data_IF_286622503290
#
_entry.id   IF_286622503290
#
_cell.length_a   1.000
_cell.length_b   1.000
_cell.length_c   1.000
_cell.angle_alpha   90.00
_cell.angle_beta   90.00
_cell.angle_gamma   90.00
#
_symmetry.space_group_name_H-M   'P 1'
#
loop_
_entity.id
_entity.type
_entity.pdbx_description
1 polymer ?
#
# COMPACT_ATOMS: atom_id res chain seq x y z
N UNK A 1 15.62 24.27 -14.91
CA UNK A 1 13.89 24.40 -15.51
C UNK A 1 13.24 24.99 -16.51
N UNK A 2 12.64 25.02 -17.26
CA UNK A 2 12.41 25.25 -18.95
C UNK A 2 12.24 26.93 -18.96
N UNK A 3 11.74 27.40 -20.34
CA UNK A 3 11.65 28.79 -20.57
C UNK A 3 10.33 28.48 -21.93
N UNK A 4 9.69 29.93 -21.59
CA UNK A 4 8.73 30.11 -22.54
C UNK A 4 9.01 30.32 -23.82
N UNK A 5 9.12 29.75 -25.03
CA UNK A 5 9.35 29.83 -26.46
C UNK A 5 7.99 30.12 -27.61
N UNK A 6 7.49 31.19 -27.88
CA UNK A 6 6.62 31.00 -28.64
C UNK A 6 5.41 30.80 -28.45
N UNK A 7 5.03 30.82 -27.00
CA UNK A 7 3.87 30.24 -26.47
C UNK A 7 3.77 28.96 -26.12
N UNK A 8 4.88 28.56 -26.10
CA UNK A 8 5.11 26.47 -25.54
C UNK A 8 6.06 26.81 -24.43
N UNK A 9 5.98 26.25 -23.61
CA UNK A 9 6.70 25.81 -22.33
C UNK A 9 7.60 24.76 -22.82
N UNK A 10 8.94 25.05 -22.92
CA UNK A 10 10.16 23.81 -22.92
C UNK A 10 10.92 23.47 -21.68
N UNK A 11 10.89 22.58 -21.86
CA UNK A 11 11.58 21.89 -20.43
C UNK A 11 13.16 21.83 -20.46
N UNK A 12 13.92 22.63 -19.18
CA UNK A 12 15.24 22.67 -19.67
C UNK A 12 15.59 21.63 -18.02
N UNK A 13 15.19 20.49 -18.16
CA UNK A 13 16.10 19.91 -16.17
C UNK A 13 17.65 19.81 -16.83
N UNK A 14 17.91 20.00 -15.56
CA UNK A 14 19.69 20.01 -15.15
C UNK A 14 19.78 18.64 -14.50
N UNK A 15 20.80 17.49 -14.61
CA UNK A 15 20.61 16.83 -14.24
C UNK A 15 22.29 16.90 -13.06
N UNK A 16 22.67 16.22 -12.06
CA UNK A 16 23.48 15.92 -11.34
C UNK A 16 25.09 15.09 -11.93
N UNK A 17 24.51 14.52 -13.10
CA UNK A 17 25.59 13.76 -13.78
C UNK A 17 24.91 13.28 -15.10
N UNK A 18 25.10 12.95 -15.34
CA UNK A 18 24.96 11.73 -16.95
C UNK A 18 23.87 10.63 -16.53
N UNK A 19 22.93 10.37 -17.35
CA UNK A 19 22.25 9.43 -17.32
C UNK A 19 23.35 8.00 -17.63
N UNK A 20 22.95 6.87 -17.27
CA UNK A 20 22.96 5.39 -18.11
C UNK A 20 22.55 5.56 -18.74
N UNK A 21 23.26 4.10 -19.93
CA UNK A 21 21.54 3.70 -21.00
C UNK A 21 20.87 3.54 -20.58
N UNK A 22 20.54 2.53 -19.50
CA UNK A 22 19.53 2.04 -18.97
C UNK A 22 18.15 3.53 -18.39
N UNK A 23 18.79 4.84 -18.14
CA UNK A 23 17.96 5.63 -17.08
C UNK A 23 17.94 6.31 -18.53
N UNK A 24 18.30 6.27 -19.99
CA UNK A 24 17.55 6.98 -21.07
C UNK A 24 16.39 6.87 -21.38
N UNK A 25 16.18 5.70 -21.56
CA UNK A 25 14.34 5.45 -21.39
C UNK A 25 13.34 5.87 -20.17
N UNK A 26 13.70 5.75 -19.41
CA UNK A 26 12.93 6.20 -18.09
C UNK A 26 12.79 7.40 -18.43
N UNK A 27 13.90 8.65 -19.11
CA UNK A 27 14.10 10.03 -19.36
C UNK A 27 13.11 10.22 -20.25
N UNK A 28 13.49 9.29 -21.62
CA UNK A 28 12.13 9.97 -22.51
C UNK A 28 10.54 9.54 -22.25
N UNK A 29 10.53 8.80 -21.84
CA UNK A 29 8.98 8.28 -20.43
C UNK A 29 8.42 9.81 -20.05
N UNK A 30 9.60 10.16 -18.99
CA UNK A 30 9.27 11.36 -18.37
C UNK A 30 9.39 12.72 -19.16
N UNK A 31 9.60 13.04 -19.78
CA UNK A 31 9.74 13.83 -21.07
C UNK A 31 8.40 14.45 -21.20
N UNK A 32 7.58 12.73 -22.20
CA UNK A 32 6.89 12.56 -22.91
C UNK A 32 5.55 12.83 -21.84
N UNK A 33 5.71 12.59 -20.64
CA UNK A 33 4.60 12.62 -19.20
C UNK A 33 4.52 14.40 -18.87
N UNK A 34 5.75 14.66 -18.98
CA UNK A 34 5.74 16.55 -18.59
C UNK A 34 5.07 17.05 -20.15
N UNK A 35 5.44 16.62 -20.88
CA UNK A 35 4.99 17.33 -22.53
C UNK A 35 3.66 17.39 -22.49
N UNK A 36 2.71 16.36 -22.09
CA UNK A 36 0.98 16.43 -21.75
C UNK A 36 0.60 16.89 -21.17
N UNK A 37 1.09 17.40 -19.65
CA UNK A 37 0.58 18.66 -18.70
C UNK A 37 0.58 19.99 -19.21
N UNK A 38 -0.43 20.25 -19.09
CA UNK A 38 -0.66 21.99 -19.91
C UNK A 38 0.20 22.89 -18.26
N UNK A 39 0.97 23.65 -19.19
CA UNK A 39 1.59 24.41 -17.89
C UNK A 39 0.43 25.88 -18.36
N UNK A 40 0.06 26.44 -16.75
CA UNK A 40 -0.28 27.62 -17.39
C UNK A 40 0.38 29.28 -16.81
N UNK A 41 0.31 30.27 -17.60
CA UNK A 41 0.62 31.43 -16.02
C UNK A 41 0.17 31.87 -15.67
N UNK A 42 -0.87 31.01 -15.38
CA UNK A 42 -1.97 31.70 -14.30
C UNK A 42 -1.24 31.39 -12.82
N UNK A 43 -1.50 31.74 -11.36
CA UNK A 43 -0.70 31.51 -10.15
C UNK A 43 -1.24 30.23 -9.72
N UNK A 44 -0.11 29.35 -9.39
CA UNK A 44 -0.03 27.91 -9.27
C UNK A 44 -1.33 28.16 -8.16
N UNK A 45 -2.13 27.04 -8.09
CA UNK A 45 -3.02 26.67 -7.22
C UNK A 45 -2.94 25.23 -7.26
N UNK A 46 -2.71 24.67 -5.66
CA UNK A 46 -3.20 23.36 -5.39
C UNK A 46 -4.68 22.82 -5.20
N UNK A 47 -5.22 21.78 -6.16
CA UNK A 47 -6.09 21.59 -5.89
C UNK A 47 -6.68 19.94 -5.62
N UNK A 48 -7.01 19.44 -4.67
CA UNK A 48 -6.98 17.80 -4.34
C UNK A 48 -8.44 17.46 -5.10
N UNK A 49 -7.71 16.40 -6.52
CA UNK A 49 -8.37 15.64 -7.05
C UNK A 49 -9.53 15.05 -6.99
N UNK A 50 -9.63 14.74 -5.55
CA UNK A 50 -10.33 13.75 -5.22
C UNK A 50 -11.27 14.18 -3.88
N UNK A 51 -11.68 15.14 -4.18
CA UNK A 51 -12.54 15.76 -3.21
C UNK A 51 -13.61 17.08 -3.98
N UNK A 52 -14.67 16.70 -3.83
CA UNK A 52 -16.02 17.63 -4.74
C UNK A 52 -15.29 19.36 -4.48
N UNK A 53 -14.76 19.81 -2.95
CA UNK A 53 -14.46 20.99 -2.95
C UNK A 53 -12.94 21.83 -3.68
N UNK A 54 -12.12 20.84 -4.37
CA UNK A 54 -10.56 20.77 -4.10
C UNK A 54 -9.61 21.09 -3.01
N UNK A 55 -10.28 20.75 -1.70
CA UNK A 55 -9.54 20.91 -0.48
C UNK A 55 -9.15 19.97 0.12
N UNK A 56 -7.82 19.49 0.15
CA UNK A 56 -7.78 18.22 1.07
C UNK A 56 -8.25 17.95 2.50
N UNK A 57 -8.49 16.37 1.93
CA UNK A 57 -9.53 15.55 3.03
C UNK A 57 -8.97 14.26 3.52
N UNK A 58 -8.57 13.88 4.90
CA UNK A 58 -7.70 12.92 4.92
C UNK A 58 -8.99 11.62 4.58
N UNK A 59 -10.20 11.83 4.88
CA UNK A 59 -11.23 11.02 4.26
C UNK A 59 -11.17 10.55 3.00
N UNK A 60 -11.53 11.20 2.25
CA UNK A 60 -11.65 11.22 0.78
C UNK A 60 -10.35 10.86 0.26
N UNK A 61 -9.13 11.04 0.37
CA UNK A 61 -7.87 10.64 0.42
C UNK A 61 -7.61 9.22 0.96
N UNK A 62 -7.60 9.08 1.86
CA UNK A 62 -8.10 7.34 1.90
C UNK A 62 -9.20 6.57 1.39
N UNK A 63 -10.99 7.22 1.05
CA UNK A 63 -11.31 6.46 0.04
C UNK A 63 -10.70 5.95 -0.90
N UNK A 64 -10.05 7.45 -1.84
CA UNK A 64 -9.47 6.71 -2.94
C UNK A 64 -8.68 5.88 -2.85
N UNK A 65 -7.57 6.23 -1.75
CA UNK A 65 -6.22 5.01 -2.04
C UNK A 65 -6.56 3.54 -1.29
N UNK A 66 -7.86 3.39 -0.79
CA UNK A 66 -8.11 2.39 -0.67
C UNK A 66 -8.94 1.42 -1.71
N UNK A 67 -9.39 2.34 -2.63
CA UNK A 67 -9.74 1.70 -3.96
C UNK A 67 -8.95 1.24 -4.72
N UNK A 68 -7.53 1.82 -4.37
CA UNK A 68 -6.15 1.84 -5.61
C UNK A 68 -5.47 0.59 -4.64
N UNK A 69 -5.03 0.57 -3.54
CA UNK A 69 -4.05 -0.14 -3.23
C UNK A 69 -4.86 -1.89 -2.74
N UNK A 70 -5.68 -2.33 -3.24
CA UNK A 70 -6.62 -3.44 -3.41
C UNK A 70 -6.45 -3.68 -1.89
N UNK A 71 -7.24 -2.98 -1.29
CA UNK A 71 -6.89 -3.72 0.27
C UNK A 71 -8.51 -4.24 0.65
N UNK A 72 -8.39 -5.33 0.94
CA UNK A 72 -8.96 -6.06 1.60
C UNK A 72 -10.82 -5.31 2.22
N UNK A 73 -11.93 -5.70 1.01
CA UNK A 73 -13.35 -4.85 1.27
C UNK A 73 -13.19 -4.63 2.73
N UNK A 74 -14.52 -3.96 3.17
CA UNK A 74 -14.58 -3.50 4.30
C UNK A 74 -14.89 -4.56 5.19
N UNK A 75 -14.97 -5.20 6.50
CA UNK A 75 -15.33 -6.00 6.48
C UNK A 75 -17.61 -6.24 6.84
N UNK A 76 -17.81 -6.98 6.82
CA UNK A 76 -19.03 -6.86 6.99
C UNK A 76 -19.50 -6.35 8.25
N UNK A 77 -20.30 -5.98 8.82
CA UNK A 77 -20.81 -5.46 10.05
C UNK A 77 -20.94 -6.48 11.08
N UNK A 78 -21.47 -8.10 10.62
CA UNK A 78 -21.10 -8.85 11.40
C UNK A 78 -19.96 -9.48 12.09
N UNK A 79 -18.56 -8.55 11.58
CA UNK A 79 -17.70 -8.48 11.82
C UNK A 79 -16.97 -7.82 12.54
N UNK A 80 -17.47 -6.47 12.57
CA UNK A 80 -17.20 -5.67 13.32
C UNK A 80 -17.61 -5.71 14.67
N UNK A 81 -18.10 -6.34 15.42
CA UNK A 81 -18.33 -6.91 16.62
C UNK A 81 -17.69 -7.15 17.54
N UNK A 82 -16.56 -8.25 16.59
CA UNK A 82 -15.58 -9.42 17.10
C UNK A 82 -14.29 -8.28 17.16
N UNK A 83 -14.08 -6.92 15.94
CA UNK A 83 -13.04 -6.78 16.39
C UNK A 83 -13.01 -5.44 17.18
N UNK A 84 -14.22 -5.28 17.51
CA UNK A 84 -14.65 -4.29 19.00
C UNK A 84 -13.85 -5.21 20.20
N UNK A 85 -14.47 -6.43 20.42
CA UNK A 85 -14.13 -7.16 21.37
C UNK A 85 -12.56 -7.27 21.85
N UNK A 86 -12.27 -7.43 21.02
CA UNK A 86 -10.55 -7.03 20.52
C UNK A 86 -9.46 -6.11 21.66
N UNK A 87 -10.30 -5.10 21.74
CA UNK A 87 -9.62 -3.64 22.50
C UNK A 87 -10.23 -3.90 24.00
N UNK A 88 -11.30 -4.93 24.64
CA UNK A 88 -11.48 -5.12 25.65
C UNK A 88 -10.51 -6.05 26.37
N UNK A 89 -9.64 -6.74 25.90
CA UNK A 89 -8.81 -7.95 26.17
C UNK A 89 -7.94 -6.80 27.00
N UNK A 90 -7.71 -7.91 28.21
CA UNK A 90 -6.68 -7.88 29.73
C UNK A 90 -5.08 -7.31 28.79
N UNK A 91 -4.96 -8.28 27.60
CA UNK A 91 -3.83 -8.51 26.89
C UNK A 91 -2.99 -6.87 27.04
N UNK A 92 -1.09 -6.78 27.14
CA UNK A 92 -0.96 -5.90 26.46
C UNK A 92 -1.26 -5.04 25.44
N UNK A 93 -1.03 -3.85 25.36
CA UNK A 93 -1.60 -2.94 23.73
C UNK A 93 -0.81 -3.58 23.01
N UNK A 94 0.12 -3.70 22.97
CA UNK A 94 1.11 -4.33 21.65
C UNK A 94 0.22 -5.69 20.73
N UNK A 95 -0.41 -6.56 22.02
CA UNK A 95 -0.74 -7.74 21.03
C UNK A 95 -2.21 -7.12 21.16
N UNK A 96 -2.48 -6.45 21.83
CA UNK A 96 -4.41 -5.60 21.12
C UNK A 96 -4.29 -5.21 20.39
N UNK A 97 -3.60 -4.39 19.42
CA UNK A 97 -2.96 -3.48 18.34
C UNK A 97 -2.50 -4.94 17.43
N UNK A 98 -1.79 -5.64 17.51
CA UNK A 98 -1.29 -6.83 16.62
C UNK A 98 -2.99 -8.15 16.44
N UNK A 99 -3.31 -8.37 17.00
CA UNK A 99 -4.97 -8.91 16.90
C UNK A 99 -5.62 -8.41 16.13
N UNK A 100 -5.93 -7.19 16.33
CA UNK A 100 -7.07 -6.01 15.73
C UNK A 100 -6.28 -6.50 13.91
N UNK A 101 -4.77 -6.34 13.86
CA UNK A 101 -4.09 -5.93 12.71
C UNK A 101 -4.56 -7.75 11.54
N UNK A 102 -4.04 -8.31 12.71
CA UNK A 102 -4.12 -9.68 12.31
C UNK A 102 -5.66 -10.11 11.58
N UNK A 103 -6.87 -10.04 12.57
CA UNK A 103 -8.33 -9.82 12.15
C UNK A 103 -8.90 -8.98 10.58
N UNK A 104 -8.24 -8.15 10.73
CA UNK A 104 -8.47 -7.15 9.22
C UNK A 104 -7.26 -7.51 8.14
N UNK A 105 -6.82 -8.57 8.23
CA UNK A 105 -5.76 -9.17 7.06
C UNK A 105 -4.58 -8.00 6.82
N UNK A 106 -4.10 -7.49 7.81
CA UNK A 106 -3.33 -6.13 8.14
C UNK A 106 -1.97 -6.20 8.21
N UNK A 107 -1.73 -7.81 8.86
CA UNK A 107 -0.07 -8.07 9.08
C UNK A 107 0.79 -7.94 8.16
N UNK A 108 2.18 -7.80 8.36
CA UNK A 108 3.26 -8.27 6.75
C UNK A 108 3.47 -9.77 6.57
N UNK A 109 1.79 -10.50 6.22
CA UNK A 109 2.35 -11.98 5.45
C UNK A 109 2.82 -11.97 3.98
N UNK A 110 3.06 -12.96 3.55
CA UNK A 110 3.83 -12.71 2.28
C UNK A 110 3.11 -12.70 1.20
N UNK A 111 1.46 -13.11 1.53
CA UNK A 111 -0.01 -12.87 0.84
C UNK A 111 -0.17 -11.45 0.85
N UNK A 112 -0.45 -10.65 1.94
CA UNK A 112 -0.03 -9.17 2.00
C UNK A 112 1.20 -8.38 1.40
N UNK A 113 1.82 -8.85 1.54
CA UNK A 113 3.02 -8.23 1.02
C UNK A 113 3.07 -8.18 -0.36
N UNK A 114 2.59 -9.32 -1.35
CA UNK A 114 2.25 -9.50 -2.85
C UNK A 114 0.91 -8.75 -3.16
N UNK A 115 0.09 -8.69 -2.10
CA UNK A 115 -0.91 -7.37 -2.61
C UNK A 115 -0.41 -6.04 -2.61
N UNK A 116 0.79 -5.98 -2.00
CA UNK A 116 0.72 -4.46 -1.87
C UNK A 116 1.98 -4.24 -2.84
N UNK A 117 2.05 -5.09 -3.74
CA UNK A 117 3.39 -4.69 -5.05
C UNK A 117 4.75 -4.71 -4.02
N UNK A 118 4.76 -5.28 -2.82
CA UNK A 118 6.48 -5.15 -2.15
C UNK A 118 7.38 -6.34 -2.72
N UNK A 119 6.39 -7.22 -3.02
CA UNK A 119 7.03 -8.88 -3.75
C UNK A 119 7.31 -8.99 -5.07
N UNK A 120 7.79 -9.54 -5.31
CA UNK A 120 7.40 -9.21 -6.95
C UNK A 120 6.74 -10.94 -7.24
N UNK A 121 6.02 -10.71 -8.77
CA UNK A 121 6.10 -11.89 -9.35
C UNK A 121 7.06 -12.57 -9.37
N UNK A 122 6.91 -13.97 -9.24
CA UNK A 122 7.76 -15.01 -8.91
C UNK A 122 8.38 -15.28 -7.50
N UNK A 123 8.17 -14.26 -6.50
CA UNK A 123 8.06 -14.90 -5.40
C UNK A 123 7.36 -15.90 -4.54
N UNK A 124 7.95 -16.83 -3.89
CA UNK A 124 7.39 -17.86 -3.15
C UNK A 124 6.49 -17.34 -2.03
N UNK A 125 5.19 -17.00 -2.25
CA UNK A 125 4.46 -16.87 -0.95
C UNK A 125 4.10 -17.95 -0.15
N UNK A 126 5.40 -18.87 0.27
CA UNK A 126 5.37 -19.68 0.62
C UNK A 126 5.08 -19.75 2.00
N UNK A 127 4.60 -19.98 3.07
CA UNK A 127 4.94 -19.82 4.71
C UNK A 127 6.28 -19.58 5.17
N UNK A 128 7.12 -18.84 5.20
CA UNK A 128 8.51 -18.90 6.05
C UNK A 128 8.67 -19.90 7.26
N UNK A 129 7.88 -20.10 7.79
CA UNK A 129 7.85 -20.90 9.04
C UNK A 129 7.74 -22.31 8.52
N UNK A 130 6.76 -23.26 8.03
CA UNK A 130 6.54 -24.41 7.74
C UNK A 130 7.04 -24.93 6.44
N UNK A 131 7.59 -23.98 5.40
CA UNK A 131 7.67 -24.25 3.76
C UNK A 131 6.34 -24.62 3.32
N UNK A 132 5.21 -24.62 4.24
CA UNK A 132 4.21 -25.61 3.14
C UNK A 132 2.92 -24.35 3.17
N UNK A 133 2.08 -24.57 1.74
CA UNK A 133 1.13 -23.89 1.68
C UNK A 133 1.29 -22.05 1.82
N UNK A 134 0.16 -21.51 1.45
CA UNK A 134 0.37 -19.52 0.97
C UNK A 134 0.39 -19.16 2.43
N UNK A 135 1.67 -18.14 2.51
CA UNK A 135 1.70 -17.62 3.99
C UNK A 135 0.71 -16.77 4.33
N UNK A 136 -0.83 -17.10 4.82
CA UNK A 136 -1.67 -16.10 4.89
C UNK A 136 -2.16 -15.61 6.51
N UNK A 137 -2.57 -14.94 7.43
CA UNK A 137 -3.34 -15.18 8.25
C UNK A 137 -3.75 -16.27 9.34
N UNK A 138 -4.71 -16.72 8.67
CA UNK A 138 -5.26 -18.15 8.95
C UNK A 138 -3.97 -19.20 8.91
N UNK A 139 -2.89 -19.19 7.73
CA UNK A 139 -2.08 -19.92 7.84
C UNK A 139 -1.32 -19.86 8.88
N UNK A 140 -0.45 -18.87 9.20
CA UNK A 140 0.52 -18.26 9.93
C UNK A 140 -0.05 -18.86 11.60
N UNK A 141 -1.28 -18.37 11.77
CA UNK A 141 -1.72 -18.63 13.32
C UNK A 141 -2.38 -19.98 13.83
N UNK A 142 -3.45 -20.63 12.64
CA UNK A 142 -4.05 -21.37 12.69
C UNK A 142 -3.73 -22.71 12.09
N UNK A 143 -2.89 -22.85 10.92
CA UNK A 143 -3.11 -24.13 9.58
C UNK A 143 -1.60 -24.34 9.69
N UNK A 144 -0.58 -23.35 9.97
CA UNK A 144 1.01 -23.74 10.05
C UNK A 144 0.49 -24.59 11.43
N UNK A 145 1.25 -26.38 10.84
CA UNK A 145 2.21 -27.23 11.56
C UNK A 145 2.71 -26.32 12.74
N UNK A 146 3.49 -25.79 12.63
CA UNK A 146 4.44 -25.35 14.29
C UNK A 146 3.25 -24.53 15.29
N UNK A 147 2.46 -23.61 14.34
CA UNK A 147 1.60 -22.45 15.15
C UNK A 147 -0.04 -23.77 16.06
N UNK A 148 0.05 -24.74 15.34
CA UNK A 148 -0.73 -25.62 15.35
C UNK A 148 -0.19 -26.67 17.32
N UNK A 149 0.74 -27.07 16.84
CA UNK A 149 1.56 -27.72 17.87
C UNK A 149 1.46 -27.07 18.75
N UNK A 150 1.50 -25.37 18.73
CA UNK A 150 1.70 -24.37 19.68
C UNK A 150 0.29 -24.49 21.12
N UNK A 151 -0.31 -24.11 19.94
CA UNK A 151 -2.23 -24.10 20.44
C UNK A 151 -2.65 -25.71 21.46
N UNK A 152 -2.45 -26.21 20.60
CA UNK A 152 -1.93 -27.90 21.46
C UNK A 152 -1.44 -27.95 22.47
N UNK A 153 -0.67 -27.10 22.76
CA UNK A 153 0.53 -27.31 24.06
C UNK A 153 -0.28 -26.13 25.16
N UNK A 154 -0.71 -25.12 24.61
CA UNK A 154 -1.36 -24.06 25.26
C UNK A 154 -2.93 -24.52 25.88
N UNK A 155 -3.59 -25.27 24.89
CA UNK A 155 -4.92 -25.63 24.79
C UNK A 155 -4.73 -26.71 25.93
N UNK A 156 -3.90 -27.31 26.95
CA UNK A 156 -4.12 -28.26 27.29
C UNK A 156 -4.34 -27.86 29.09
#
# INVERSE_FOLDING_TARGET
MGVWDSGIWTWHLKWRRPFFSWEEDLYRDFILLLDVAPISLEKPSWSFRHDKDGLFSVKATYVFLSSKLALPPPLPPSHCGILYKVWDSWAPSKVVVFSWQALLSRIPTRANLARRGVVSEGDLLVCAVCGGGVETENHLFLLCPLAWSIWVMVYR
#
